data_IF_959406051700
#
_entry.id   IF_959406051700
#
_cell.length_a   1.000
_cell.length_b   1.000
_cell.length_c   1.000
_cell.angle_alpha   90.00
_cell.angle_beta   90.00
_cell.angle_gamma   90.00
#
_symmetry.space_group_name_H-M   'P 1'
#
loop_
_entity.id
_entity.type
_entity.pdbx_description
1 polymer ?
#
# COMPACT_ATOMS: atom_id res chain seq x y z
N UNK A 1 4.16 -28.68 2.22
CA UNK A 1 4.76 -27.40 2.38
C UNK A 1 4.23 -26.51 3.52
N UNK A 2 4.72 -25.87 3.90
CA UNK A 2 4.40 -24.90 5.54
C UNK A 2 4.02 -23.74 5.01
N UNK A 3 2.60 -23.51 4.55
CA UNK A 3 2.38 -22.27 4.11
C UNK A 3 2.44 -21.30 5.61
N UNK A 4 2.39 -21.23 6.64
CA UNK A 4 2.75 -20.53 7.77
C UNK A 4 4.00 -19.96 7.56
N UNK A 5 4.94 -21.13 7.29
CA UNK A 5 6.23 -20.34 7.06
C UNK A 5 6.46 -19.73 5.65
N UNK A 6 5.63 -19.79 4.71
CA UNK A 6 5.71 -19.16 3.64
C UNK A 6 5.46 -17.80 3.74
N UNK A 7 4.65 -17.19 4.44
CA UNK A 7 4.18 -15.73 4.78
C UNK A 7 4.91 -14.79 5.84
N UNK A 8 5.79 -15.55 6.46
CA UNK A 8 6.39 -15.39 7.65
C UNK A 8 7.74 -14.12 7.78
N UNK A 9 7.99 -13.44 6.87
CA UNK A 9 8.77 -13.06 6.24
C UNK A 9 9.39 -12.14 7.89
N UNK A 10 8.98 -11.41 8.52
CA UNK A 10 9.41 -11.49 9.83
C UNK A 10 10.45 -12.36 10.52
N UNK A 11 10.57 -13.32 10.38
CA UNK A 11 11.19 -14.35 11.19
C UNK A 11 12.41 -14.64 10.48
N UNK A 12 12.77 -14.03 9.20
CA UNK A 12 14.05 -14.43 8.28
C UNK A 12 14.87 -13.00 8.24
N UNK A 13 14.00 -11.80 9.04
CA UNK A 13 15.14 -10.65 9.01
C UNK A 13 15.61 -10.47 10.51
N UNK A 14 16.71 -10.36 10.17
CA UNK A 14 17.86 -10.23 11.40
C UNK A 14 17.57 -9.09 11.90
N UNK A 15 17.44 -8.98 13.11
CA UNK A 15 16.32 -7.94 14.17
C UNK A 15 14.85 -7.28 13.83
N UNK A 16 13.87 -8.43 13.04
CA UNK A 16 13.18 -7.61 12.69
C UNK A 16 11.89 -7.45 13.65
N UNK A 17 12.29 -8.19 14.89
CA UNK A 17 11.40 -7.21 16.15
C UNK A 17 11.84 -5.86 16.28
N UNK A 18 13.09 -5.43 16.26
CA UNK A 18 13.08 -4.06 16.42
C UNK A 18 12.30 -3.06 15.31
N UNK A 19 12.26 -3.28 13.73
CA UNK A 19 11.76 -2.62 12.89
C UNK A 19 10.37 -1.74 13.57
N UNK A 20 9.04 -2.24 14.63
CA UNK A 20 8.38 -1.71 14.85
C UNK A 20 8.53 -0.48 15.74
N UNK A 21 9.76 -0.77 16.58
CA UNK A 21 9.93 0.16 17.10
C UNK A 21 10.67 1.89 16.81
N UNK A 22 11.24 0.73 15.60
CA UNK A 22 12.35 1.74 14.45
C UNK A 22 11.12 2.65 13.65
N UNK A 23 10.31 2.63 13.24
CA UNK A 23 9.53 2.60 12.28
C UNK A 23 8.72 3.74 13.33
N UNK A 24 8.22 3.55 14.31
CA UNK A 24 7.05 4.59 15.42
C UNK A 24 8.65 5.63 15.96
N UNK A 25 9.35 5.08 16.00
CA UNK A 25 10.53 6.64 16.26
C UNK A 25 10.82 7.09 14.96
N UNK A 26 11.48 6.84 13.76
CA UNK A 26 11.30 7.83 12.54
C UNK A 26 10.20 8.60 12.36
N UNK A 27 9.10 7.68 12.32
CA UNK A 27 7.43 8.60 12.40
C UNK A 27 7.51 9.54 13.18
N UNK A 28 7.76 9.29 14.42
CA UNK A 28 7.39 10.51 15.43
C UNK A 28 8.74 12.08 15.06
N UNK A 29 9.77 11.34 14.87
CA UNK A 29 10.70 12.25 14.99
C UNK A 29 10.35 12.83 13.42
N UNK A 30 9.93 11.96 12.47
CA UNK A 30 9.54 13.17 11.21
C UNK A 30 8.57 14.38 11.58
N UNK A 31 7.28 13.61 12.28
CA UNK A 31 6.39 14.49 12.57
C UNK A 31 6.32 16.01 13.21
N UNK A 32 7.23 15.66 14.61
CA UNK A 32 7.84 16.77 15.28
C UNK A 32 8.57 17.61 14.90
N UNK A 33 10.07 17.62 13.78
CA UNK A 33 10.28 18.17 12.78
C UNK A 33 9.64 18.38 11.36
N UNK A 34 8.72 17.98 11.09
CA UNK A 34 7.68 18.78 10.26
C UNK A 34 6.96 19.96 10.45
N UNK A 35 7.08 20.98 9.43
CA UNK A 35 6.25 22.09 9.37
C UNK A 35 4.42 21.85 9.99
N UNK A 36 4.47 22.52 10.98
CA UNK A 36 3.03 22.07 11.55
C UNK A 36 1.84 22.80 10.84
N UNK A 37 1.86 23.81 9.92
CA UNK A 37 0.54 24.53 9.03
C UNK A 37 0.70 23.59 7.62
N UNK A 38 1.65 22.45 7.21
CA UNK A 38 1.67 21.66 6.08
C UNK A 38 1.05 19.99 6.66
N UNK A 39 0.98 20.13 7.87
CA UNK A 39 0.62 18.56 8.22
C UNK A 39 -0.90 18.77 8.71
N UNK A 40 -1.34 17.81 8.19
CA UNK A 40 -2.94 17.61 8.99
C UNK A 40 -3.50 16.27 8.99
N UNK A 41 -3.39 15.89 10.26
CA UNK A 41 -3.26 14.22 10.99
C UNK A 41 -5.18 14.20 11.36
N UNK A 42 -5.36 12.48 11.31
CA UNK A 42 -6.52 12.71 11.87
C UNK A 42 -7.97 12.88 10.80
N UNK A 43 -7.84 13.04 9.40
CA UNK A 43 -9.37 13.66 8.49
C UNK A 43 -9.82 12.87 9.10
N UNK A 44 -11.00 13.02 8.60
CA UNK A 44 -12.03 11.59 8.77
C UNK A 44 -12.33 11.42 7.32
N UNK A 45 -12.45 10.57 7.03
CA UNK A 45 -13.70 10.18 5.63
C UNK A 45 -13.94 9.23 6.01
N UNK A 46 -14.65 8.37 7.47
CA UNK A 46 -15.90 7.86 7.77
C UNK A 46 -15.87 7.99 9.25
N UNK A 47 -17.29 7.36 9.85
CA UNK A 47 -17.70 7.55 11.91
C UNK A 47 -16.55 7.17 12.48
N UNK A 48 -15.34 6.31 11.66
CA UNK A 48 -15.13 4.99 12.85
C UNK A 48 -13.68 5.75 13.49
N UNK A 49 -13.06 5.61 14.58
CA UNK A 49 -12.07 6.20 14.86
C UNK A 49 -10.49 6.16 14.16
N UNK A 50 -10.41 4.85 13.48
CA UNK A 50 -9.46 4.03 12.60
C UNK A 50 -9.82 5.28 11.02
N UNK A 51 -10.81 5.40 10.63
CA UNK A 51 -11.62 5.72 9.36
C UNK A 51 -11.02 7.35 9.58
N UNK A 52 -9.74 7.74 9.05
CA UNK A 52 -8.78 8.98 8.71
C UNK A 52 -8.08 9.03 8.33
N UNK A 53 -7.54 10.00 7.79
CA UNK A 53 -6.09 9.83 6.66
C UNK A 53 -5.03 10.93 7.16
N UNK A 54 -3.57 10.88 7.46
CA UNK A 54 -2.59 11.94 7.75
C UNK A 54 -2.58 12.78 6.32
N UNK A 55 -2.07 13.93 5.90
CA UNK A 55 -1.77 14.63 4.91
C UNK A 55 -0.95 15.40 5.28
N UNK A 56 0.25 15.36 4.42
CA UNK A 56 1.47 16.06 4.85
C UNK A 56 1.72 17.14 3.12
N UNK A 57 1.86 17.88 2.90
CA UNK A 57 1.32 19.23 1.93
C UNK A 57 3.40 19.39 1.47
N UNK A 58 3.59 19.40 0.43
CA UNK A 58 4.93 20.40 -0.13
C UNK A 58 5.24 21.57 0.11
N UNK A 59 6.07 22.13 0.35
CA UNK A 59 6.23 23.68 -0.15
C UNK A 59 5.92 24.75 -1.03
N UNK A 60 5.40 24.67 -1.87
CA UNK A 60 4.93 24.49 -2.95
C UNK A 60 3.90 24.22 -3.53
N UNK A 61 2.82 24.39 -4.04
CA UNK A 61 1.47 24.41 -4.61
C UNK A 61 1.77 22.57 -4.93
N UNK A 62 1.17 21.69 -4.67
CA UNK A 62 0.95 20.42 -4.67
C UNK A 62 0.89 20.00 -6.63
N UNK A 63 2.37 19.18 -6.66
CA UNK A 63 2.02 18.48 -8.57
C UNK A 63 0.99 17.28 -8.49
N UNK A 64 0.86 16.63 -7.61
CA UNK A 64 -0.45 15.46 -7.08
C UNK A 64 -0.23 15.19 -5.75
N UNK A 65 -0.39 14.15 -5.41
CA UNK A 65 -1.15 13.67 -4.34
C UNK A 65 -0.55 12.01 -3.94
N UNK A 66 0.20 11.37 -3.42
CA UNK A 66 0.76 9.73 -3.45
C UNK A 66 -0.21 9.48 -1.88
N UNK A 67 -0.94 8.16 -2.17
CA UNK A 67 -1.61 7.57 -1.39
C UNK A 67 -1.10 6.26 -0.81
N UNK A 68 -0.41 6.18 0.44
CA UNK A 68 0.48 5.31 0.76
C UNK A 68 -0.78 4.49 1.79
N UNK A 69 -1.09 3.70 1.32
CA UNK A 69 -1.74 2.28 2.27
C UNK A 69 -0.76 1.29 3.25
N UNK A 70 -0.97 1.22 4.53
CA UNK A 70 -0.04 0.49 4.83
C UNK A 70 -0.42 -0.60 4.82
N UNK A 71 0.39 -1.65 5.52
CA UNK A 71 0.26 -3.13 5.61
C UNK A 71 -0.01 -3.61 7.13
N UNK A 72 0.25 -4.95 7.78
CA UNK A 72 -0.10 -5.51 9.24
C UNK A 72 -0.93 -6.37 8.81
N UNK A 73 -1.13 -7.16 7.52
CA UNK A 73 -1.98 -8.22 7.14
C UNK A 73 -3.50 -8.14 7.61
N UNK A 74 -3.52 -6.40 7.01
CA UNK A 74 -5.49 -6.15 7.15
C UNK A 74 -6.04 -6.58 8.70
N UNK A 75 -4.70 -6.66 9.70
CA UNK A 75 -5.09 -6.83 11.42
C UNK A 75 -4.56 -6.35 12.40
N UNK A 76 -3.52 -5.14 12.12
CA UNK A 76 -2.61 -4.83 12.74
C UNK A 76 -2.31 -3.31 12.26
N UNK A 77 -1.63 -2.51 12.61
CA UNK A 77 -0.89 -1.39 12.49
C UNK A 77 -1.68 -0.17 12.28
N UNK A 78 -1.10 0.95 11.69
CA UNK A 78 -2.17 2.01 11.68
C UNK A 78 -0.79 2.96 10.68
N UNK A 79 -1.73 4.01 9.70
CA UNK A 79 -1.09 4.94 9.42
C UNK A 79 0.41 5.71 10.29
N UNK A 80 -0.25 6.35 11.39
CA UNK A 80 1.25 7.26 12.34
C UNK A 80 2.40 6.01 12.13
N UNK A 81 2.89 4.99 12.36
CA UNK A 81 3.76 4.55 11.79
C UNK A 81 4.84 4.83 10.60
N UNK A 82 4.21 5.42 9.94
CA UNK A 82 4.43 5.30 8.17
C UNK A 82 4.84 6.88 7.73
N UNK A 83 4.36 8.00 8.91
CA UNK A 83 4.55 9.29 8.69
C UNK A 83 5.80 9.49 7.77
N UNK A 84 7.17 8.69 8.36
CA UNK A 84 8.84 9.12 7.73
C UNK A 84 8.83 9.22 6.29
N UNK A 85 7.53 8.12 5.90
CA UNK A 85 7.89 7.91 4.16
C UNK A 85 7.25 8.88 3.61
N UNK A 86 6.69 10.03 4.09
CA UNK A 86 6.06 11.20 3.04
C UNK A 86 7.37 12.12 2.65
N UNK A 87 8.48 11.58 3.26
CA UNK A 87 10.23 12.69 2.84
C UNK A 87 10.12 12.65 1.89
N UNK A 88 10.06 11.32 1.06
CA UNK A 88 10.95 11.41 -0.76
C UNK A 88 9.76 12.06 -1.39
N UNK A 89 8.72 11.87 -1.76
CA UNK A 89 7.38 12.33 -2.33
C UNK A 89 7.11 13.61 -2.31
N UNK A 90 7.51 14.47 -0.83
CA UNK A 90 7.21 15.69 -0.43
C UNK A 90 8.81 16.71 -1.32
N UNK A 91 9.70 15.83 -1.00
CA UNK A 91 10.92 16.30 -2.16
C UNK A 91 10.83 16.41 -3.28
N UNK A 92 9.99 15.77 -3.95
CA UNK A 92 9.26 15.90 -5.55
C UNK A 92 8.57 17.05 -5.56
N UNK A 93 8.11 17.31 -4.43
CA UNK A 93 6.45 18.33 -4.85
C UNK A 93 5.55 17.60 -4.66
N UNK A 94 4.99 16.27 -4.04
CA UNK A 94 3.89 15.58 -3.91
C UNK A 94 3.23 15.54 -2.46
N UNK A 95 2.12 15.73 -2.71
CA UNK A 95 1.71 15.81 -1.22
C UNK A 95 1.36 14.27 -1.07
N UNK A 96 1.23 13.87 0.36
CA UNK A 96 1.06 12.39 0.68
C UNK A 96 -0.32 12.43 1.69
N UNK A 97 -0.67 11.32 1.52
CA UNK A 97 -1.99 10.82 2.07
C UNK A 97 -1.85 9.52 2.76
N UNK A 98 -1.93 9.82 3.92
CA UNK A 98 -1.83 7.81 4.24
C UNK A 98 -3.14 7.43 5.44
N UNK A 99 -3.97 6.90 4.68
CA UNK A 99 -5.61 6.41 4.98
C UNK A 99 -4.93 5.33 6.06
N UNK A 100 -5.95 5.48 7.06
CA UNK A 100 -5.69 4.45 8.15
C UNK A 100 -7.43 3.31 7.57
N UNK A 101 -7.54 2.18 8.01
CA UNK A 101 -8.34 1.62 7.73
C UNK A 101 -8.65 0.55 9.28
N UNK A 102 -10.09 -0.04 9.54
CA UNK A 102 -10.47 -0.92 10.30
C UNK A 102 -9.74 -2.13 10.19
N UNK A 103 -9.84 -2.64 11.14
CA UNK A 103 -8.51 -4.29 10.90
C UNK A 103 -9.93 -4.98 11.04
N UNK A 104 -9.31 -6.48 10.73
CA UNK A 104 -9.82 -7.43 10.88
C UNK A 104 -9.60 -8.18 12.12
N UNK A 105 -10.53 -9.14 12.92
CA UNK A 105 -11.80 -9.29 12.60
C UNK A 105 -13.05 -8.52 12.72
N UNK A 106 -12.92 -7.45 13.23
CA UNK A 106 -14.19 -6.49 13.26
C UNK A 106 -14.89 -6.01 11.87
N UNK A 107 -13.74 -6.21 10.82
CA UNK A 107 -14.43 -6.08 9.16
C UNK A 107 -14.00 -7.29 8.49
N UNK A 108 -14.19 -7.26 7.00
CA UNK A 108 -13.56 -8.18 6.50
C UNK A 108 -12.75 -7.59 5.11
N UNK A 109 -11.72 -8.47 4.92
CA UNK A 109 -11.11 -7.34 3.82
C UNK A 109 -11.58 -6.58 2.53
N UNK A 110 -12.77 -7.68 1.98
CA UNK A 110 -13.75 -7.27 1.38
C UNK A 110 -14.57 -5.28 1.86
N UNK A 111 -14.52 -4.90 2.78
CA UNK A 111 -14.88 -3.91 3.91
C UNK A 111 -13.75 -2.76 3.70
N UNK A 112 -12.78 -3.79 3.92
CA UNK A 112 -11.15 -2.16 3.95
C UNK A 112 -10.88 -2.18 2.44
N UNK A 113 -11.21 -3.06 1.72
CA UNK A 113 -11.48 -2.71 0.13
C UNK A 113 -11.72 -1.05 -0.21
N UNK A 114 -13.46 -1.55 0.25
CA UNK A 114 -14.61 -0.77 0.10
C UNK A 114 -14.04 0.62 0.95
N UNK A 115 -13.71 0.59 1.84
CA UNK A 115 -12.86 1.48 2.96
C UNK A 115 -11.62 2.20 2.49
N UNK A 116 -10.94 1.68 1.58
CA UNK A 116 -10.05 2.87 0.47
C UNK A 116 -10.80 3.38 -0.45
N UNK A 117 -11.31 2.69 -1.07
CA UNK A 117 -12.51 3.29 -2.36
C UNK A 117 -13.13 5.29 -1.51
N UNK A 118 -13.31 4.99 -0.60
CA UNK A 118 -14.00 6.27 0.34
C UNK A 118 -12.98 7.28 0.74
N UNK A 119 -11.98 6.67 1.20
CA UNK A 119 -10.48 7.07 1.09
C UNK A 119 -9.62 8.08 0.34
N UNK A 120 -9.68 7.24 -0.89
CA UNK A 120 -9.46 7.91 -2.53
C UNK A 120 -10.29 8.88 -2.39
N UNK A 121 -12.19 8.91 -2.53
CA UNK A 121 -12.94 9.84 -2.84
C UNK A 121 -12.26 11.05 -1.87
N UNK A 122 -12.02 10.66 -0.35
CA UNK A 122 -12.24 12.03 0.48
C UNK A 122 -10.85 12.60 -0.15
N UNK A 123 -9.94 12.03 -0.22
CA UNK A 123 -8.10 12.17 -0.67
C UNK A 123 -8.52 13.60 -1.46
N UNK A 124 -9.21 12.73 -2.99
CA UNK A 124 -9.22 14.05 -4.36
C UNK A 124 -9.86 14.85 -3.85
N UNK A 125 -11.23 14.99 -3.68
CA UNK A 125 -12.27 15.85 -2.72
C UNK A 125 -11.04 16.94 -1.61
N UNK A 126 -10.27 17.06 -1.35
CA UNK A 126 -9.25 17.91 -0.77
C UNK A 126 -8.18 18.57 -1.74
N UNK A 127 -8.49 18.37 -2.87
CA UNK A 127 -7.57 18.83 -4.10
C UNK A 127 -8.47 19.68 -5.48
N UNK A 128 -9.79 19.44 -5.14
CA UNK A 128 -10.72 20.03 -6.14
C UNK A 128 -11.00 19.16 -6.92
N UNK A 129 -10.49 17.83 -7.10
CA UNK A 129 -10.93 16.77 -8.49
C UNK A 129 -9.39 17.42 -9.65
N UNK A 130 -8.72 18.04 -9.42
CA UNK A 130 -7.95 18.78 -10.15
C UNK A 130 -6.41 18.29 -9.77
N UNK A 131 -6.05 17.16 -9.56
CA UNK A 131 -4.68 16.30 -9.04
C UNK A 131 -4.72 15.13 -9.57
N UNK A 132 -2.88 15.13 -10.21
CA UNK A 132 -2.77 13.70 -10.27
C UNK A 132 -2.70 13.12 -9.28
N UNK A 133 -3.17 11.80 -8.89
CA UNK A 133 -2.83 10.44 -7.86
C UNK A 133 -1.96 9.49 -8.60
N UNK A 134 -0.98 9.39 -7.46
CA UNK A 134 -0.16 8.29 -7.46
C UNK A 134 -1.04 6.82 -6.07
N UNK A 135 -1.12 5.88 -6.31
CA UNK A 135 -1.58 5.09 -4.97
C UNK A 135 -0.96 4.19 -5.00
N UNK A 136 -0.02 3.67 -3.53
CA UNK A 136 1.11 2.84 -3.37
C UNK A 136 1.07 2.19 -2.34
N UNK A 137 1.64 1.52 -1.79
CA UNK A 137 1.00 0.73 -0.43
C UNK A 137 1.95 -0.72 -0.16
N UNK A 138 2.14 -1.08 1.10
CA UNK A 138 3.41 -1.54 1.57
C UNK A 138 2.40 -3.25 1.86
N UNK A 139 2.85 -4.32 1.38
CA UNK A 139 2.26 -6.16 2.12
C UNK A 139 1.01 -5.74 1.55
N UNK A 140 0.22 -5.71 2.82
CA UNK A 140 -1.41 -5.91 2.64
C UNK A 140 -1.96 -4.61 1.81
N UNK A 141 -1.05 -3.69 2.35
CA UNK A 141 -1.39 -2.32 1.46
C UNK A 141 -1.31 -2.22 0.01
N UNK A 142 -0.09 -3.34 -0.28
CA UNK A 142 -0.11 -3.42 -1.85
C UNK A 142 -1.20 -4.50 -2.40
N UNK A 143 -1.56 -4.94 -1.59
CA UNK A 143 -2.83 -5.92 -1.88
C UNK A 143 -4.14 -4.91 -1.97
N UNK A 144 -4.10 -3.70 -1.51
CA UNK A 144 -5.46 -2.81 -1.30
C UNK A 144 -5.00 -2.27 -2.66
N UNK A 145 -3.45 -1.43 -2.83
CA UNK A 145 -3.84 -0.72 -3.99
C UNK A 145 -3.98 -1.60 -5.22
N UNK A 146 -3.72 -3.20 -5.42
CA UNK A 146 -4.00 -3.42 -6.20
C UNK A 146 -5.52 -3.62 -6.68
N UNK A 147 -6.33 -4.24 -5.88
CA UNK A 147 -7.47 -4.22 -5.54
C UNK A 147 -8.18 -3.36 -6.03
N UNK A 148 -7.71 -2.04 -5.58
CA UNK A 148 -8.69 -0.31 -6.50
C UNK A 148 -8.20 -0.57 -8.14
N UNK A 149 -7.04 -1.04 -8.27
CA UNK A 149 -6.90 -1.14 -9.53
C UNK A 149 -7.81 -2.06 -10.62
N UNK A 150 -8.46 -2.94 -10.41
CA UNK A 150 -9.43 -3.44 -11.00
C UNK A 150 -10.67 -3.30 -11.06
N UNK A 151 -11.36 -3.76 -12.10
CA UNK A 151 -12.51 -2.93 -13.10
C UNK A 151 -13.73 -3.76 -12.39
N UNK A 152 -13.91 -4.42 -11.82
CA UNK A 152 -15.10 -4.48 -10.98
C UNK A 152 -15.10 -3.87 -9.36
N UNK A 153 -14.45 -2.49 -9.22
CA UNK A 153 -14.88 -1.76 -8.50
C UNK A 153 -14.64 -0.44 -8.98
N UNK A 154 -15.91 0.33 -8.09
CA UNK A 154 -16.06 1.97 -8.76
C UNK A 154 -14.85 2.24 -7.72
N UNK A 155 -14.50 3.26 -8.95
CA UNK A 155 -12.97 4.23 -8.04
C UNK A 155 -13.44 5.24 -8.55
N UNK A 156 -13.67 6.74 -7.80
CA UNK A 156 -13.54 7.41 -7.63
C UNK A 156 -12.09 8.15 -8.49
N UNK A 157 -12.22 9.34 -9.46
CA UNK A 157 -11.13 9.49 -9.65
C UNK A 157 -10.30 8.64 -10.52
N UNK A 158 -10.48 7.52 -11.15
CA UNK A 158 -9.73 6.48 -11.85
C UNK A 158 -9.26 7.50 -12.91
N UNK A 159 -9.67 8.56 -13.62
CA UNK A 159 -9.38 9.02 -14.96
C UNK A 159 -7.99 9.69 -14.30
N UNK A 160 -7.84 10.12 -13.12
CA UNK A 160 -6.90 11.13 -12.88
C UNK A 160 -5.60 9.83 -12.11
N UNK A 161 -5.68 8.84 -11.49
CA UNK A 161 -4.90 7.80 -11.30
C UNK A 161 -3.52 7.56 -12.36
N UNK A 162 -2.34 8.02 -12.01
CA UNK A 162 -1.53 8.00 -13.11
C UNK A 162 -0.87 6.67 -13.16
N UNK A 163 -0.88 6.44 -11.70
CA UNK A 163 -0.11 4.73 -11.71
C UNK A 163 -0.31 4.14 -9.68
N UNK A 164 -0.57 2.84 -10.29
CA UNK A 164 -0.77 1.67 -9.05
C UNK A 164 0.75 1.03 -9.00
N UNK A 165 1.14 1.44 -7.65
CA UNK A 165 2.31 0.84 -6.89
C UNK A 165 2.14 -0.40 -5.74
N UNK A 166 2.24 -1.57 -6.22
CA UNK A 166 2.18 -2.31 -5.30
C UNK A 166 4.23 -3.29 -4.64
N UNK A 167 4.05 -2.40 -3.19
CA UNK A 167 5.07 -3.04 -2.78
C UNK A 167 4.85 -4.14 -2.15
N UNK A 168 5.67 -5.30 -2.24
CA UNK A 168 5.74 -6.86 -1.66
C UNK A 168 4.19 -7.35 -1.11
N UNK A 169 3.29 -7.00 -2.37
CA UNK A 169 1.74 -7.37 -2.41
C UNK A 169 1.48 -8.82 -2.13
N UNK A 170 0.24 -9.23 -1.73
CA UNK A 170 -0.18 -9.84 -1.45
C UNK A 170 -1.27 -10.57 -2.73
N UNK A 171 -1.44 -10.92 -3.74
CA UNK A 171 -2.32 -10.83 -4.78
C UNK A 171 -3.28 -11.84 -4.97
N UNK A 172 -2.82 -13.34 -4.38
CA UNK A 172 -3.90 -14.24 -4.68
C UNK A 172 -3.70 -14.54 -2.88
N UNK A 173 -5.12 -14.78 -2.42
CA UNK A 173 -5.66 -15.15 -1.25
C UNK A 173 -5.67 -16.37 -0.54
N UNK A 174 -6.14 -17.10 -2.05
CA UNK A 174 -6.32 -18.14 -1.61
C UNK A 174 -5.30 -19.33 -0.65
N UNK A 175 -3.99 -19.05 -0.98
CA UNK A 175 -3.34 -20.09 -0.21
C UNK A 175 -3.46 -19.41 1.57
N UNK A 176 -3.89 -17.87 1.83
CA UNK A 176 -4.14 -17.39 3.15
C UNK A 176 -4.86 -18.60 4.23
N UNK A 177 -5.98 -19.00 3.54
CA UNK A 177 -7.10 -19.82 3.93
C UNK A 177 -6.21 -21.13 4.93
N UNK A 178 -5.05 -21.45 4.38
CA UNK A 178 -4.45 -22.56 5.12
C UNK A 178 -3.26 -22.24 6.24
N UNK A 179 -3.09 -21.10 6.52
CA UNK A 179 -2.33 -20.13 7.51
C UNK A 179 -2.69 -19.49 8.85
N UNK A 180 -2.16 -19.71 9.89
CA UNK A 180 -2.52 -18.62 10.86
C UNK A 180 -2.92 -17.31 10.93
N UNK A 181 -2.31 -16.52 9.43
CA UNK A 181 -2.84 -15.22 9.20
C UNK A 181 -4.07 -15.46 9.07
N UNK A 182 -5.20 -16.31 8.95
CA UNK A 182 -6.62 -16.81 8.43
C UNK A 182 -7.13 -16.26 9.58
N UNK A 183 -7.19 -17.03 10.69
CA UNK A 183 -7.70 -16.91 11.97
C UNK A 183 -8.48 -15.72 12.25
N UNK A 184 -7.98 -14.43 12.13
CA UNK A 184 -8.48 -13.12 12.15
C UNK A 184 -9.36 -13.01 11.09
N UNK A 185 -8.74 -13.47 10.02
CA UNK A 185 -9.03 -12.88 8.24
C UNK A 185 -10.40 -13.43 7.81
N UNK A 186 -10.68 -14.93 8.57
CA UNK A 186 -11.99 -15.67 8.39
C UNK A 186 -12.30 -15.92 6.32
N UNK A 187 -11.31 -15.78 5.71
CA UNK A 187 -11.30 -16.37 4.64
C UNK A 187 -12.02 -17.49 4.16
N UNK A 188 -12.30 -17.96 3.40
CA UNK A 188 -13.21 -18.84 3.00
C UNK A 188 -12.94 -19.41 1.19
N UNK A 189 -12.29 -19.83 0.61
CA UNK A 189 -11.96 -20.02 -1.02
C UNK A 189 -12.82 -18.84 -1.70
N UNK A 190 -14.31 -18.67 -1.57
CA UNK A 190 -15.00 -17.55 -2.39
C UNK A 190 -14.48 -16.08 -1.94
N UNK A 191 -14.76 -16.08 -0.78
CA UNK A 191 -14.18 -14.45 -0.57
C UNK A 191 -11.92 -14.16 -0.41
N UNK A 192 -11.49 -15.36 -0.10
CA UNK A 192 -9.95 -15.13 -0.84
C UNK A 192 -10.39 -14.99 -2.26
N UNK A 193 -11.23 -15.69 -3.23
CA UNK A 193 -11.18 -15.76 -4.67
C UNK A 193 -11.25 -14.29 -5.09
N UNK A 194 -12.57 -13.68 -4.66
CA UNK A 194 -12.93 -12.39 -4.39
C UNK A 194 -12.02 -11.34 -4.56
N UNK A 195 -11.62 -11.11 -3.08
CA UNK A 195 -10.55 -10.19 -3.05
C UNK A 195 -9.06 -11.04 -3.30
N UNK A 196 -8.63 -11.28 -4.36
CA UNK A 196 -7.41 -11.80 -5.26
C UNK A 196 -7.31 -11.11 -6.24
N UNK A 197 -6.73 -10.08 -6.34
CA UNK A 197 -6.22 -9.10 -7.80
C UNK A 197 -5.98 -9.86 -8.88
N UNK A 198 -4.88 -11.51 -8.31
CA UNK A 198 -4.61 -11.84 -9.89
C UNK A 198 -5.48 -12.46 -10.33
N UNK A 199 -6.56 -12.44 -9.88
CA UNK A 199 -8.35 -13.53 -10.32
C UNK A 199 -9.04 -12.53 -11.19
N UNK A 200 -8.50 -11.06 -10.83
CA UNK A 200 -8.90 -10.34 -11.62
C UNK A 200 -9.23 -9.03 -12.47
N UNK A 201 -9.85 -8.94 -13.36
CA UNK A 201 -9.63 -7.98 -14.80
C UNK A 201 -8.89 -6.44 -14.36
N UNK A 202 -7.80 -5.69 -14.78
CA UNK A 202 -7.08 -4.51 -14.41
C UNK A 202 -8.34 -3.78 -15.00
N UNK A 203 -8.53 -2.20 -14.48
CA UNK A 203 -9.24 -1.22 -15.71
C UNK A 203 -8.24 -1.20 -16.28
N UNK A 204 -8.81 -0.72 -17.37
CA UNK A 204 -8.33 -0.17 -18.30
C UNK A 204 -7.23 1.09 -18.17
N UNK A 205 -6.38 0.88 -18.96
CA UNK A 205 -5.51 2.10 -18.48
C UNK A 205 -4.25 1.85 -17.40
N UNK A 206 -4.37 0.74 -16.80
CA UNK A 206 -3.84 0.85 -15.83
C UNK A 206 -1.98 0.62 -15.92
N UNK A 207 -1.45 1.52 -15.21
CA UNK A 207 -0.44 1.22 -15.04
C UNK A 207 0.44 0.83 -13.80
N UNK A 208 0.89 -0.50 -13.59
CA UNK A 208 1.24 -1.25 -12.42
C UNK A 208 3.05 -1.45 -12.25
N UNK A 209 2.94 -1.05 -11.04
CA UNK A 209 4.65 -1.23 -10.46
C UNK A 209 4.38 -2.10 -9.75
N UNK A 210 4.46 -3.49 -9.77
CA UNK A 210 5.02 -4.20 -8.78
C UNK A 210 6.79 -4.30 -8.34
N UNK A 211 6.46 -3.97 -7.10
CA UNK A 211 7.65 -3.88 -6.22
C UNK A 211 8.28 -4.93 -5.16
N UNK A 212 9.02 -5.90 -5.29
CA UNK A 212 9.68 -6.11 -4.00
C UNK A 212 10.85 -6.63 -3.74
N UNK A 213 11.52 -6.66 -2.25
CA UNK A 213 12.24 -7.18 -2.06
C UNK A 213 13.23 -8.67 -2.61
N UNK A 214 14.39 -8.31 -2.91
CA UNK A 214 14.90 -9.68 -3.68
C UNK A 214 15.18 -10.61 -2.78
N UNK A 215 15.46 -10.32 -1.40
CA UNK A 215 15.70 -10.88 0.27
C UNK A 215 14.71 -11.47 1.26
N UNK A 216 12.89 -11.21 0.19
CA UNK A 216 11.99 -11.96 0.73
C UNK A 216 11.57 -13.09 0.58
N UNK A 217 10.65 -13.95 1.39
CA UNK A 217 10.07 -15.37 1.11
C UNK A 217 10.01 -15.66 -0.02
N UNK A 218 10.10 -16.70 -0.96
CA UNK A 218 9.77 -17.11 -2.18
C UNK A 218 8.49 -16.32 -2.23
N UNK A 219 7.37 -16.91 -1.57
CA UNK A 219 6.03 -16.56 -1.91
C UNK A 219 5.77 -15.55 -2.07
N UNK A 220 6.42 -14.28 -1.63
CA UNK A 220 6.17 -12.85 -1.77
C UNK A 220 6.79 -12.71 -3.00
N UNK A 221 8.20 -13.26 -3.19
CA UNK A 221 8.92 -12.92 -5.09
C UNK A 221 7.56 -12.91 -6.13
N UNK A 222 6.72 -14.63 -5.76
CA UNK A 222 5.90 -15.39 -6.50
C UNK A 222 4.81 -14.36 -7.00
N UNK A 223 4.38 -13.97 -5.61
CA UNK A 223 3.04 -13.21 -5.19
C UNK A 223 3.30 -11.94 -6.92
N UNK A 224 4.22 -11.20 -6.58
CA UNK A 224 5.03 -10.01 -7.08
C UNK A 224 4.56 -10.52 -8.77
N UNK A 225 5.57 -11.76 -9.12
CA UNK A 225 5.65 -11.89 -10.26
C UNK A 225 4.35 -12.34 -10.67
N UNK A 226 3.39 -12.69 -10.08
CA UNK A 226 2.09 -13.66 -11.05
C UNK A 226 1.59 -12.14 -11.14
N UNK A 227 0.82 -11.28 -10.16
CA UNK A 227 0.41 -10.14 -10.74
C UNK A 227 0.75 -9.24 -11.68
N UNK A 228 1.88 -8.75 -12.00
CA UNK A 228 2.48 -8.31 -12.86
C UNK A 228 2.34 -8.86 -14.47
N UNK A 229 2.45 -10.49 -14.05
CA UNK A 229 2.77 -11.77 -15.57
C UNK A 229 1.05 -11.97 -15.95
N UNK A 230 0.08 -11.92 -15.21
CA UNK A 230 -1.59 -11.96 -15.09
C UNK A 230 -1.93 -10.72 -16.12
N UNK A 231 -1.83 -9.73 -15.56
CA UNK A 231 -1.77 -8.49 -15.94
C UNK A 231 -1.61 -7.85 -17.16
N UNK A 232 -0.43 -8.63 -17.50
CA UNK A 232 0.11 -7.89 -18.65
C UNK A 232 -0.39 -8.71 -19.92
N UNK A 233 -0.96 -10.11 -19.99
CA UNK A 233 -1.90 -10.74 -20.53
C UNK A 233 -3.23 -10.27 -20.49
N UNK A 234 -3.61 -9.69 -19.53
CA UNK A 234 -4.99 -8.68 -19.86
C UNK A 234 -4.53 -7.11 -20.08
N UNK A 235 -3.54 -6.78 -21.02
CA UNK A 235 -3.26 -5.79 -21.49
C UNK A 235 -3.09 -4.22 -20.63
N UNK A 236 -2.75 -4.67 -19.56
CA UNK A 236 -2.26 -3.72 -17.88
C UNK A 236 -0.64 -3.07 -18.34
N UNK A 237 -0.35 -2.14 -18.39
CA UNK A 237 0.92 -1.46 -18.46
C UNK A 237 1.45 -2.20 -16.86
N UNK A 238 2.43 -3.36 -16.91
CA UNK A 238 2.98 -3.97 -15.73
C UNK A 238 4.64 -3.67 -16.27
N UNK A 239 5.27 -3.39 -14.93
CA UNK A 239 6.59 -4.12 -14.52
C UNK A 239 6.91 -4.25 -13.27
N UNK A 240 7.38 -5.79 -13.07
CA UNK A 240 7.91 -6.62 -11.50
C UNK A 240 9.70 -6.06 -11.67
N UNK A 241 9.90 -5.90 -10.16
CA UNK A 241 11.18 -5.41 -10.14
C UNK A 241 11.48 -6.31 -8.49
N UNK A 242 12.04 -6.76 -8.63
CA UNK A 242 12.87 -7.40 -7.35
C UNK A 242 13.89 -6.58 -7.46
N UNK A 243 14.09 -5.70 -5.20
CA UNK A 243 14.95 -4.89 -5.25
C UNK A 243 16.20 -5.26 -4.92
N UNK A 244 17.03 -5.40 -4.98
CA UNK A 244 18.45 -6.25 -4.58
C UNK A 244 18.78 -5.67 -2.96
N UNK A 245 18.71 -6.42 -2.36
CA UNK A 245 19.63 -6.24 -0.98
C UNK A 245 18.22 -5.65 0.29
N UNK A 246 17.14 -5.69 -0.31
CA UNK A 246 15.72 -5.05 0.45
C UNK A 246 15.15 -6.75 0.48
N UNK A 247 14.72 -6.74 2.25
CA UNK A 247 13.91 -7.72 2.24
C UNK A 247 12.38 -6.74 3.12
N UNK A 248 11.27 -7.73 3.02
CA UNK A 248 10.29 -7.50 3.53
C UNK A 248 9.98 -5.83 4.07
N UNK A 249 10.73 -5.50 5.00
CA UNK A 249 10.68 -4.41 5.98
C UNK A 249 12.08 -3.46 5.61
N UNK A 250 12.38 -3.90 4.92
CA UNK A 250 13.69 -2.47 4.32
C UNK A 250 13.07 -1.82 3.07
N UNK A 251 12.30 -2.43 1.89
CA UNK A 251 12.34 -2.54 1.09
C UNK A 251 11.13 -1.13 1.07
N UNK A 252 10.23 -1.05 1.78
CA UNK A 252 9.61 0.36 1.78
C UNK A 252 10.10 1.62 2.58
N UNK A 253 11.50 1.34 3.29
CA UNK A 253 11.85 2.45 3.59
C UNK A 253 12.39 3.38 2.73
N UNK A 254 12.61 3.02 1.60
CA UNK A 254 13.27 3.80 0.41
C UNK A 254 12.16 4.97 -0.11
N UNK A 255 10.89 5.02 0.13
CA UNK A 255 10.21 5.91 0.38
C UNK A 255 10.72 7.04 1.04
N UNK A 256 11.49 7.23 2.13
CA UNK A 256 11.49 8.24 3.00
C UNK A 256 12.71 8.85 2.20
N UNK A 257 13.63 8.20 0.91
CA UNK A 257 14.80 8.92 0.41
C UNK A 257 14.16 9.50 -0.85
N UNK A 258 14.46 11.08 -1.08
CA UNK A 258 14.07 10.99 -2.31
C UNK A 258 14.82 10.61 -3.88
N UNK A 259 15.83 10.13 -3.52
CA UNK A 259 16.73 9.82 -4.68
C UNK A 259 17.14 8.60 -4.75
N UNK A 260 15.73 7.56 -3.75
CA UNK A 260 15.63 6.13 -3.74
C UNK A 260 15.86 5.39 -5.50
N UNK A 261 15.50 4.07 -5.88
CA UNK A 261 14.70 3.77 -6.98
C UNK A 261 13.83 3.74 -6.60
N UNK A 262 13.11 3.29 -5.74
CA UNK A 262 11.84 3.32 -5.75
C UNK A 262 10.60 4.15 -5.59
N UNK A 263 11.26 5.53 -4.83
CA UNK A 263 10.72 6.98 -4.98
C UNK A 263 10.76 7.34 -6.28
N UNK A 264 11.74 7.38 -7.24
CA UNK A 264 11.87 7.59 -8.51
C UNK A 264 10.76 7.40 -9.41
N UNK A 265 10.32 5.70 -8.76
CA UNK A 265 9.75 4.97 -9.95
C UNK A 265 8.87 5.20 -9.31
N UNK A 266 8.35 5.95 -8.74
CA UNK A 266 6.35 6.83 -8.65
C UNK A 266 6.36 7.26 -9.57
N UNK A 267 7.24 8.27 -9.84
CA UNK A 267 7.19 9.34 -11.06
C UNK A 267 7.29 9.11 -12.47
N UNK A 268 8.50 7.80 -12.52
CA UNK A 268 8.68 7.74 -13.95
C UNK A 268 7.83 6.93 -14.90
#
# INVERSE_FOLDING_TARGET
>A
MDWDDDYQNGKYISGGDEYLAMWQLKSSAFRAAFDQNRQQLGLPYGSHPRVVFDLFLPETPAKGVVIFIHGGYWQSLDPTLWSHLAAGPLAHGWAVAMPGYRLCPDVTVADITKSMVRAVAAIGDRFDGEIEIIICGHSAGGHLTARLACDDIYLPYAADIRRFVSISGVHDLRPLIRTSVNEPLQLDMASAAAESPALKTPREGVDLLAWVGAEERPEFLRQNDLLANIWRGAFAKTTSIHADGHHHFSVVGDLAEADSPLTKALFA
#
